data_IF_245856517344
#
_entry.id   IF_245856517344
#
_cell.length_a   1.000
_cell.length_b   1.000
_cell.length_c   1.000
_cell.angle_alpha   90.00
_cell.angle_beta   90.00
_cell.angle_gamma   90.00
#
_symmetry.space_group_name_H-M   'P 1'
#
loop_
_entity.id
_entity.type
_entity.pdbx_description
1 polymer ?
#
# COMPACT_ATOMS: atom_id res chain seq x y z
N UNK A 1 7.96 -5.41 3.74
CA UNK A 1 7.93 -6.86 4.28
C UNK A 1 9.46 -7.56 4.02
N UNK A 2 9.49 -8.35 5.19
CA UNK A 2 11.14 -9.31 5.38
C UNK A 2 10.62 -10.65 4.92
N UNK A 3 9.31 -11.36 4.34
CA UNK A 3 9.31 -12.27 3.74
C UNK A 3 10.41 -12.95 2.48
N UNK A 4 11.12 -12.30 1.98
CA UNK A 4 11.90 -12.75 1.13
C UNK A 4 13.47 -12.23 1.14
N UNK A 5 13.53 -12.15 2.18
CA UNK A 5 14.81 -10.87 2.65
C UNK A 5 15.73 -12.16 2.70
N UNK A 6 15.45 -13.54 3.33
CA UNK A 6 16.81 -14.50 3.31
C UNK A 6 16.33 -15.20 1.94
N UNK A 7 18.11 -14.98 0.77
CA UNK A 7 18.28 -15.41 -0.37
C UNK A 7 17.51 -17.47 -0.26
N UNK A 8 17.73 -17.91 0.74
CA UNK A 8 17.76 -19.53 0.68
C UNK A 8 16.17 -19.50 0.89
N UNK A 9 15.60 -18.22 1.09
CA UNK A 9 13.72 -18.89 1.22
C UNK A 9 13.51 -19.11 -0.35
N UNK A 10 12.57 -20.04 -0.36
CA UNK A 10 12.42 -20.80 -1.53
C UNK A 10 11.37 -19.87 -1.94
N UNK A 11 11.30 -20.26 -3.73
CA UNK A 11 11.02 -19.82 -4.10
C UNK A 11 9.44 -20.14 -4.53
N UNK A 12 8.36 -19.19 -4.84
CA UNK A 12 7.35 -19.76 -4.91
C UNK A 12 6.41 -19.34 -6.04
N UNK A 13 5.29 -19.14 -6.57
CA UNK A 13 4.71 -19.07 -7.67
C UNK A 13 4.76 -17.46 -7.82
N UNK A 14 5.01 -16.62 -6.43
CA UNK A 14 5.13 -14.87 -6.52
C UNK A 14 6.00 -14.69 -7.11
N UNK A 15 7.04 -15.19 -6.85
CA UNK A 15 8.54 -15.22 -7.50
C UNK A 15 8.50 -15.01 -9.04
N UNK A 16 7.43 -15.69 -9.81
CA UNK A 16 7.78 -16.30 -11.42
C UNK A 16 6.37 -15.55 -12.28
N UNK A 17 6.93 -14.38 -13.11
CA UNK A 17 5.96 -13.82 -13.82
C UNK A 17 5.31 -14.39 -15.12
N UNK A 18 5.52 -15.71 -14.65
CA UNK A 18 4.21 -16.29 -15.56
C UNK A 18 3.27 -16.84 -15.08
N UNK A 19 3.69 -16.52 -13.43
CA UNK A 19 2.17 -16.89 -12.84
C UNK A 19 1.84 -15.84 -11.88
N UNK A 20 3.15 -15.03 -11.29
CA UNK A 20 2.32 -13.89 -10.51
C UNK A 20 2.29 -12.30 -11.19
N UNK A 21 2.77 -12.33 -12.50
CA UNK A 21 2.64 -10.75 -13.87
C UNK A 21 3.79 -9.78 -13.19
N UNK A 22 4.00 -9.51 -11.86
CA UNK A 22 4.57 -8.78 -11.12
C UNK A 22 4.84 -9.44 -9.71
N UNK A 23 5.91 -8.63 -9.02
CA UNK A 23 6.03 -8.93 -7.23
C UNK A 23 5.71 -8.29 -5.87
N UNK A 24 6.86 -7.40 -5.63
CA UNK A 24 6.13 -6.89 -4.78
C UNK A 24 5.46 -5.96 -5.28
N UNK A 25 5.31 -5.06 -6.46
CA UNK A 25 4.34 -4.09 -7.30
C UNK A 25 2.95 -4.61 -7.27
N UNK A 26 2.71 -5.44 -7.28
CA UNK A 26 1.24 -6.16 -7.46
C UNK A 26 0.74 -6.60 -6.35
N UNK A 27 1.79 -7.16 -5.07
CA UNK A 27 1.79 -7.85 -4.36
C UNK A 27 1.06 -6.49 -3.15
N UNK A 28 2.08 -5.84 -3.09
CA UNK A 28 2.31 -4.98 -1.83
C UNK A 28 1.39 -3.51 -2.12
N UNK A 29 1.98 -2.82 -3.63
CA UNK A 29 1.90 -1.64 -4.33
C UNK A 29 0.73 -1.11 -4.34
N UNK A 30 -0.69 -2.00 -4.82
CA UNK A 30 -1.59 -2.28 -4.64
C UNK A 30 -2.24 -1.46 -3.51
N UNK A 31 -2.13 -2.34 -2.17
CA UNK A 31 -2.63 -1.07 -1.03
C UNK A 31 -2.32 -0.38 -0.47
N UNK A 32 -0.83 0.81 -1.52
CA UNK A 32 -0.32 1.82 -0.80
C UNK A 32 -1.38 2.62 -1.82
N UNK A 33 -1.39 2.22 -3.65
CA UNK A 33 -2.57 3.07 -4.42
C UNK A 33 -3.38 3.00 -4.20
N UNK A 34 -4.21 2.25 -3.41
CA UNK A 34 -5.62 2.17 -2.71
C UNK A 34 -5.63 3.33 -1.60
N UNK A 35 -4.85 3.48 -0.39
CA UNK A 35 -4.64 4.18 0.33
C UNK A 35 -4.47 5.47 0.37
N UNK A 36 -3.42 5.78 -1.06
CA UNK A 36 -3.24 7.14 -1.29
C UNK A 36 -4.59 7.76 -1.77
N UNK A 37 -4.78 6.75 -2.88
CA UNK A 37 -6.26 7.74 -3.21
C UNK A 37 -7.35 7.99 -2.51
N UNK A 38 -7.42 6.70 -1.12
CA UNK A 38 -8.68 7.60 0.17
C UNK A 38 -7.85 8.68 0.76
N UNK A 39 -6.66 8.98 0.93
CA UNK A 39 -6.16 9.79 1.46
C UNK A 39 -6.39 11.10 1.13
N UNK A 40 -5.62 11.14 -0.10
CA UNK A 40 -5.35 12.23 -1.13
C UNK A 40 -6.71 12.69 -1.59
N UNK A 41 -7.68 11.61 -1.58
CA UNK A 41 -8.86 12.36 -2.56
C UNK A 41 -9.01 12.38 -4.09
N UNK A 42 -8.10 12.55 -4.60
CA UNK A 42 -7.07 12.33 -5.97
C UNK A 42 -6.30 10.81 -6.67
N UNK A 43 -6.86 10.94 -7.89
CA UNK A 43 -6.64 9.76 -8.64
C UNK A 43 -5.32 9.88 -8.92
N UNK A 44 -4.23 9.23 -8.85
CA UNK A 44 -3.34 9.08 -9.79
C UNK A 44 -3.28 8.99 -11.35
N UNK A 45 -2.57 10.03 -12.22
CA UNK A 45 -2.65 10.21 -13.35
C UNK A 45 -1.33 9.77 -14.30
N UNK A 46 -0.20 10.44 -13.54
CA UNK A 46 1.10 10.09 -14.18
C UNK A 46 1.96 9.11 -13.11
N UNK A 47 2.95 8.68 -13.95
CA UNK A 47 4.26 7.59 -12.66
C UNK A 47 5.66 7.52 -13.67
N UNK A 48 6.39 8.11 -12.58
CA UNK A 48 7.64 7.68 -13.04
C UNK A 48 8.30 6.43 -11.88
N UNK A 49 8.57 5.05 -12.28
CA UNK A 49 9.04 3.87 -11.29
C UNK A 49 10.48 3.32 -11.99
N UNK A 50 11.04 2.78 -10.44
CA UNK A 50 12.17 1.84 -11.08
C UNK A 50 11.84 0.43 -10.05
N UNK A 51 12.73 -0.78 -10.81
CA UNK A 51 12.18 -1.80 -9.69
C UNK A 51 13.30 -2.67 -9.56
N UNK A 52 13.60 -3.48 -8.49
CA UNK A 52 14.93 -4.56 -8.48
C UNK A 52 14.77 -5.70 -8.17
N UNK A 53 15.43 -6.51 -8.57
CA UNK A 53 15.03 -8.10 -7.84
C UNK A 53 16.40 -8.14 -7.82
N UNK A 54 16.90 -8.00 -5.79
CA UNK A 54 18.51 -8.12 -5.78
C UNK A 54 18.65 -10.04 -5.30
N UNK A 55 17.92 -10.75 -5.41
CA UNK A 55 17.94 -11.99 -5.12
C UNK A 55 17.79 -12.78 -6.68
N UNK A 56 18.94 -13.10 -7.90
CA UNK A 56 18.42 -13.45 -9.26
C UNK A 56 18.20 -14.86 -9.25
N UNK A 57 17.86 -15.76 -7.92
CA UNK A 57 18.23 -16.89 -8.34
C UNK A 57 17.50 -17.56 -6.62
N UNK A 58 16.63 -18.62 -6.37
CA UNK A 58 16.01 -19.13 -5.46
C UNK A 58 15.95 -20.60 -5.47
N UNK A 59 16.38 -21.56 -3.95
CA UNK A 59 15.94 -22.62 -4.32
C UNK A 59 14.53 -22.97 -4.77
N UNK A 60 14.47 -23.77 -5.40
CA UNK A 60 12.85 -24.55 -5.84
C UNK A 60 12.02 -25.07 -4.58
N UNK A 61 10.78 -24.89 -4.14
CA UNK A 61 10.07 -25.08 -2.99
C UNK A 61 10.22 -26.47 -3.03
N UNK A 62 10.06 -27.32 -4.68
CA UNK A 62 9.15 -28.87 -4.83
C UNK A 62 10.76 -29.10 -4.67
N UNK A 63 12.28 -28.72 -4.92
CA UNK A 63 13.00 -29.38 -4.92
C UNK A 63 14.24 -28.76 -5.01
N UNK A 64 14.88 -28.51 -3.75
CA UNK A 64 16.07 -27.60 -3.07
C UNK A 64 17.54 -28.15 -3.28
N UNK A 65 17.54 -28.92 -4.21
CA UNK A 65 18.74 -29.09 -4.82
C UNK A 65 18.48 -28.30 -5.91
N UNK A 66 17.64 -27.96 -6.99
CA UNK A 66 17.43 -26.67 -7.94
C UNK A 66 17.35 -25.40 -7.88
N UNK A 67 17.66 -24.60 -8.40
CA UNK A 67 17.36 -23.17 -8.58
C UNK A 67 16.56 -22.78 -9.46
N UNK A 68 15.96 -21.75 -8.98
CA UNK A 68 14.70 -21.03 -10.38
C UNK A 68 15.20 -19.56 -10.17
N UNK A 69 15.27 -19.07 -11.69
CA UNK A 69 15.48 -17.67 -11.81
C UNK A 69 14.20 -17.30 -11.34
N UNK A 70 14.48 -16.02 -10.60
CA UNK A 70 13.42 -14.77 -10.19
C UNK A 70 13.36 -13.65 -11.16
N UNK A 71 12.20 -13.84 -12.09
CA UNK A 71 11.61 -12.47 -12.77
C UNK A 71 10.56 -11.61 -12.60
N UNK A 72 10.04 -11.45 -11.39
CA UNK A 72 9.29 -11.06 -10.73
C UNK A 72 10.25 -9.82 -10.12
N UNK A 73 9.94 -8.43 -9.27
CA UNK A 73 10.53 -7.59 -8.95
C UNK A 73 10.68 -7.89 -7.47
N UNK A 74 11.35 -8.07 -6.75
CA UNK A 74 11.28 -7.92 -5.47
C UNK A 74 11.31 -6.02 -4.25
N UNK A 75 10.97 -4.99 -5.22
CA UNK A 75 11.07 -3.91 -4.82
C UNK A 75 10.73 -2.90 -5.53
N UNK A 76 10.48 -1.59 -5.43
CA UNK A 76 9.75 -0.95 -6.35
C UNK A 76 10.01 0.33 -5.71
N UNK A 77 10.39 1.42 -6.15
CA UNK A 77 9.88 3.30 -5.46
C UNK A 77 9.52 3.66 -6.96
N UNK A 78 8.39 4.76 -6.50
CA UNK A 78 7.77 4.97 -7.50
C UNK A 78 7.34 6.37 -7.12
N UNK A 79 7.51 7.56 -8.56
CA UNK A 79 7.47 8.71 -8.29
C UNK A 79 5.77 8.72 -8.67
N UNK A 80 4.47 9.58 -8.21
CA UNK A 80 3.42 9.68 -8.72
C UNK A 80 2.90 11.01 -8.63
N UNK A 81 1.97 11.87 -9.83
CA UNK A 81 1.58 12.68 -10.00
C UNK A 81 -0.14 12.66 -10.45
N UNK A 82 -0.65 13.50 -9.34
CA UNK A 82 -2.20 13.03 -8.85
C UNK A 82 -2.86 14.28 -9.99
N UNK A 83 -4.18 13.67 -10.29
CA UNK A 83 -4.69 15.15 -11.06
C UNK A 83 -4.87 16.31 -11.21
N UNK A 84 -4.83 16.66 -10.09
CA UNK A 84 -4.46 18.25 -9.66
C UNK A 84 -3.35 18.94 -9.26
N UNK A 85 -1.81 18.08 -10.06
CA UNK A 85 -0.66 18.61 -9.60
C UNK A 85 -0.02 18.04 -8.93
N UNK A 86 -0.47 17.51 -7.66
CA UNK A 86 0.35 17.29 -6.98
C UNK A 86 1.22 15.55 -6.78
N UNK A 87 2.31 15.61 -6.38
CA UNK A 87 3.17 14.82 -6.41
C UNK A 87 3.49 13.95 -4.99
N UNK A 88 3.36 12.57 -5.01
CA UNK A 88 3.67 11.85 -4.47
C UNK A 88 4.92 11.05 -4.26
N UNK A 89 5.18 10.15 -3.72
CA UNK A 89 6.58 9.24 -3.99
C UNK A 89 6.11 7.99 -3.16
N UNK A 90 6.31 6.26 -3.29
CA UNK A 90 5.88 5.94 -3.17
C UNK A 90 6.68 4.38 -3.53
N UNK A 91 6.89 3.68 -2.19
CA UNK A 91 7.59 2.25 -2.04
C UNK A 91 7.52 1.31 -1.71
N UNK A 92 7.66 -0.15 -2.74
CA UNK A 92 7.51 -1.44 -1.64
C UNK A 92 8.17 -2.57 -1.80
N UNK A 93 8.62 -3.38 -0.73
CA UNK A 93 10.19 -4.16 -1.19
C UNK A 93 9.70 -5.45 -0.02
N UNK A 94 9.44 -6.71 -0.79
CA UNK A 94 9.41 -7.92 -0.06
C UNK A 94 10.84 -8.74 0.94
N UNK A 95 11.71 -7.66 0.27
CA UNK A 95 13.20 -7.98 0.74
C UNK A 95 13.46 -7.03 1.97
N UNK A 96 12.99 -5.98 2.79
CA UNK A 96 13.19 -5.06 4.10
C UNK A 96 13.48 -6.15 5.16
N UNK A 97 15.13 -6.28 5.42
CA UNK A 97 15.06 -7.04 6.72
C UNK A 97 14.56 -6.17 8.04
N UNK A 98 14.28 -6.97 8.94
CA UNK A 98 13.98 -5.87 10.00
C UNK A 98 12.45 -5.46 9.89
N UNK A 99 11.59 -5.81 8.78
CA UNK A 99 10.49 -5.20 8.51
C UNK A 99 9.30 -6.03 8.45
N UNK A 100 9.09 -7.33 9.18
CA UNK A 100 8.26 -8.07 8.90
C UNK A 100 6.65 -8.07 7.75
N UNK A 101 6.33 -7.19 8.35
CA UNK A 101 5.10 -6.20 7.72
C UNK A 101 5.42 -4.98 8.45
N UNK A 102 4.81 -4.38 6.91
CA UNK A 102 4.89 -2.78 7.89
C UNK A 102 4.32 -1.91 6.60
N UNK A 103 3.09 -1.22 7.08
CA UNK A 103 2.48 -0.25 5.84
C UNK A 103 2.77 0.84 6.82
N UNK A 104 3.11 2.07 6.24
CA UNK A 104 3.19 3.29 6.44
C UNK A 104 3.00 4.79 5.77
N UNK A 105 2.59 5.85 6.00
CA UNK A 105 2.54 6.79 4.93
C UNK A 105 3.08 8.21 6.26
N UNK A 106 3.49 8.97 5.17
CA UNK A 106 3.18 10.68 5.39
C UNK A 106 2.52 11.59 4.47
N UNK A 107 2.00 12.48 5.03
CA UNK A 107 0.92 13.55 4.49
C UNK A 107 1.58 14.95 4.72
N UNK A 108 2.11 15.70 4.05
CA UNK A 108 2.16 17.33 4.17
C UNK A 108 1.47 18.03 3.42
N UNK A 109 0.87 19.13 4.19
CA UNK A 109 0.14 19.98 3.58
C UNK A 109 0.05 21.41 3.99
N UNK A 110 -0.46 22.29 3.88
CA UNK A 110 0.27 23.60 4.36
C UNK A 110 -0.88 24.07 5.48
N UNK A 111 -1.49 23.23 6.06
CA UNK A 111 -2.19 23.51 7.48
C UNK A 111 -1.67 22.60 8.39
N UNK A 112 -0.54 21.51 8.04
CA UNK A 112 -0.09 20.31 9.23
C UNK A 112 0.35 19.63 8.10
N UNK A 113 0.46 18.49 9.31
CA UNK A 113 0.87 16.86 8.35
C UNK A 113 0.38 15.79 8.95
N UNK A 114 0.47 14.76 8.65
CA UNK A 114 0.18 13.76 9.53
C UNK A 114 0.72 12.12 8.70
N UNK A 115 1.20 11.48 10.60
CA UNK A 115 1.51 10.36 9.82
C UNK A 115 1.33 8.87 10.91
N UNK A 116 1.44 7.88 9.64
CA UNK A 116 1.09 6.56 10.17
C UNK A 116 1.52 5.47 10.08
N UNK A 117 2.05 4.74 11.06
CA UNK A 117 2.78 3.38 10.76
C UNK A 117 1.95 1.88 11.25
N UNK A 118 1.68 0.95 10.59
CA UNK A 118 1.26 -0.04 11.17
C UNK A 118 1.40 -0.50 12.09
N UNK A 119 2.55 -0.67 12.56
CA UNK A 119 3.38 -1.01 13.66
C UNK A 119 3.06 -0.48 14.99
N UNK A 120 2.16 0.66 14.96
CA UNK A 120 1.42 1.32 16.18
C UNK A 120 -0.08 1.37 15.17
N UNK A 121 -0.85 0.40 14.93
CA UNK A 121 -2.00 0.80 14.27
C UNK A 121 -3.24 1.84 15.07
N UNK A 122 -3.33 1.43 16.57
CA UNK A 122 -3.97 2.63 17.15
C UNK A 122 -3.60 3.97 17.40
N UNK A 123 -2.42 4.42 16.65
CA UNK A 123 -1.69 6.09 16.50
C UNK A 123 -1.86 6.36 15.51
N UNK A 124 -1.97 7.61 15.53
CA UNK A 124 -1.61 8.69 14.37
C UNK A 124 -0.66 10.05 14.50
N UNK A 125 0.23 10.42 14.26
CA UNK A 125 1.05 11.18 14.49
C UNK A 125 0.45 12.66 13.63
N UNK A 126 0.03 13.36 14.70
CA UNK A 126 -0.73 14.74 13.74
C UNK A 126 -0.12 15.87 14.69
N UNK A 127 0.18 16.57 13.15
CA UNK A 127 0.89 18.25 13.93
C UNK A 127 0.08 19.14 12.87
N UNK A 128 0.03 20.38 13.42
CA UNK A 128 -1.32 21.52 13.05
C UNK A 128 -0.10 22.72 12.89
N UNK A 129 -0.44 23.45 11.82
CA UNK A 129 0.51 24.70 11.68
C UNK A 129 -0.14 25.96 12.65
N UNK A 130 -1.67 25.91 13.38
CA UNK A 130 -2.49 26.48 13.54
C UNK A 130 -2.19 26.66 14.83
N UNK A 131 -1.53 25.65 15.82
CA UNK A 131 -1.13 25.42 17.18
C UNK A 131 -0.20 26.13 17.75
N UNK A 132 -0.08 26.98 18.94
CA UNK A 132 0.96 28.18 19.84
C UNK A 132 2.07 27.58 19.36
N UNK A 133 3.01 28.01 18.96
CA UNK A 133 4.52 28.11 18.21
C UNK A 133 5.32 27.36 19.49
N UNK A 134 4.83 27.71 20.83
CA UNK A 134 5.80 26.96 22.05
C UNK A 134 5.13 25.26 22.45
N UNK A 135 4.38 24.86 21.58
CA UNK A 135 3.68 23.67 21.67
C UNK A 135 3.79 22.67 20.10
N UNK A 136 5.14 23.63 19.27
CA UNK A 136 5.02 22.99 17.94
C UNK A 136 5.97 21.52 18.13
N UNK A 137 5.22 20.73 17.68
CA UNK A 137 5.68 19.05 17.53
C UNK A 137 4.64 18.19 16.89
N UNK A 138 4.72 17.00 16.94
CA UNK A 138 3.67 15.82 16.78
C UNK A 138 2.88 15.61 18.04
N UNK A 139 1.37 15.57 17.58
CA UNK A 139 0.61 15.38 18.97
C UNK A 139 0.38 13.52 18.36
N UNK A 140 0.44 12.62 19.35
CA UNK A 140 -0.36 11.24 19.00
C UNK A 140 -1.49 11.12 19.52
N UNK A 141 -2.79 10.80 18.45
CA UNK A 141 -3.98 11.08 18.63
C UNK A 141 -3.95 9.31 18.57
N UNK A 142 -4.49 8.75 19.53
CA UNK A 142 -5.13 7.37 19.87
C UNK A 142 -6.40 7.09 19.41
N UNK A 143 -6.58 5.90 18.52
CA UNK A 143 -7.81 5.39 18.53
C UNK A 143 -8.47 4.98 20.13
N UNK A 144 -9.90 5.60 19.86
CA UNK A 144 -10.73 5.91 21.14
C UNK A 144 -12.39 5.78 20.43
N UNK A 145 -13.43 5.23 21.71
CA UNK A 145 -14.48 4.48 21.26
C UNK A 145 -15.29 6.31 20.52
N UNK A 146 -14.43 7.58 20.58
CA UNK A 146 -14.99 8.29 19.20
C UNK A 146 -15.09 8.02 17.97
N UNK A 147 -13.79 7.16 17.33
CA UNK A 147 -13.35 7.21 16.27
C UNK A 147 -14.19 6.28 15.17
N UNK A 148 -15.74 6.67 14.64
CA UNK A 148 -15.84 5.60 13.85
C UNK A 148 -16.16 4.05 14.54
N UNK A 149 -16.00 3.30 13.70
CA UNK A 149 -15.99 1.82 14.09
C UNK A 149 -15.23 1.36 15.50
N UNK A 150 -14.57 2.25 15.73
CA UNK A 150 -13.56 1.93 16.86
C UNK A 150 -14.69 1.53 18.47
N UNK A 151 -15.54 2.33 18.18
CA UNK A 151 -16.76 2.15 19.13
C UNK A 151 -17.58 0.74 19.43
N UNK A 152 -17.16 0.07 18.13
CA UNK A 152 -17.73 -1.72 18.60
C UNK A 152 -17.04 -2.39 18.78
N UNK A 153 -15.80 -2.24 19.22
CA UNK A 153 -14.95 -2.90 19.50
C UNK A 153 -13.81 -2.76 20.89
N UNK A 154 -14.01 -1.62 21.04
CA UNK A 154 -13.18 -1.04 22.08
C UNK A 154 -14.72 -0.60 23.22
N UNK A 155 -14.16 -1.25 24.17
CA UNK A 155 -15.03 -1.19 25.54
C UNK A 155 -14.50 0.23 26.28
N UNK A 156 -13.62 0.73 26.64
CA UNK A 156 -12.92 2.15 27.00
C UNK A 156 -12.02 2.50 26.22
N UNK A 157 -11.80 4.02 26.42
CA UNK A 157 -10.74 4.84 25.59
C UNK A 157 -9.42 3.80 25.70
N UNK A 158 -8.58 3.80 24.92
CA UNK A 158 -6.85 3.42 24.41
C UNK A 158 -7.18 1.61 24.75
N UNK A 159 -7.89 0.85 24.70
CA UNK A 159 -8.01 -0.39 24.39
C UNK A 159 -7.47 -0.58 22.50
N UNK A 160 -7.74 -0.09 22.08
CA UNK A 160 -7.60 -0.20 20.94
C UNK A 160 -7.77 -1.54 20.23
N UNK A 161 -7.48 -1.39 18.57
CA UNK A 161 -8.40 -2.66 18.05
C UNK A 161 -6.90 -3.13 17.57
N UNK A 162 -6.87 -4.49 17.02
CA UNK A 162 -5.75 -5.17 16.23
C UNK A 162 -6.20 -5.61 14.88
N UNK A 163 -5.41 -6.54 14.63
CA UNK A 163 -5.85 -6.68 13.01
C UNK A 163 -6.86 -7.46 12.28
N UNK A 164 -7.23 -8.10 13.21
CA UNK A 164 -8.53 -9.18 12.67
C UNK A 164 -9.60 -8.26 13.30
N UNK A 165 -9.73 -7.17 14.31
CA UNK A 165 -10.91 -5.90 13.97
C UNK A 165 -11.32 -5.43 12.47
N UNK A 166 -10.14 -5.33 12.11
CA UNK A 166 -10.03 -4.31 10.42
C UNK A 166 -10.64 -5.40 9.91
N UNK A 167 -10.66 -6.93 9.80
CA UNK A 167 -10.74 -7.45 8.46
C UNK A 167 -12.44 -7.47 9.28
N UNK A 168 -13.13 -7.56 10.54
CA UNK A 168 -14.43 -7.96 10.79
C UNK A 168 -15.15 -6.49 10.74
N UNK A 169 -14.49 -5.33 10.56
CA UNK A 169 -14.84 -4.16 10.07
C UNK A 169 -15.04 -4.32 8.68
N UNK A 170 -14.04 -4.32 7.68
CA UNK A 170 -14.44 -4.94 6.52
C UNK A 170 -15.74 -5.75 5.77
N UNK A 171 -15.59 -6.84 6.41
CA UNK A 171 -16.79 -7.59 6.37
C UNK A 171 -17.98 -7.03 6.70
N UNK A 172 -18.23 -6.38 8.01
CA UNK A 172 -19.49 -5.84 8.14
C UNK A 172 -19.90 -4.39 7.34
N UNK A 173 -18.89 -3.94 6.55
CA UNK A 173 -19.05 -2.74 5.85
C UNK A 173 -19.92 -3.50 4.20
N UNK A 174 -19.06 -4.37 4.00
CA UNK A 174 -19.93 -5.52 2.40
C UNK A 174 -21.03 -6.05 2.89
N UNK A 175 -21.37 -6.53 4.12
CA UNK A 175 -22.92 -7.24 4.54
C UNK A 175 -23.74 -6.07 4.85
N UNK A 176 -23.13 -5.02 5.16
CA UNK A 176 -24.17 -3.72 5.35
C UNK A 176 -24.61 -3.45 3.70
N UNK A 177 -23.40 -3.02 3.37
CA UNK A 177 -24.29 -2.65 2.06
C UNK A 177 -25.04 -3.46 0.67
N UNK A 178 -24.81 -4.76 1.29
CA UNK A 178 -25.53 -5.97 0.46
C UNK A 178 -27.16 -5.64 1.18
N UNK A 179 -27.55 -5.62 2.48
CA UNK A 179 -28.66 -5.43 2.91
C UNK A 179 -29.22 -4.01 2.54
N UNK A 180 -28.48 -3.46 2.49
CA UNK A 180 -28.83 -1.59 2.76
C UNK A 180 -28.84 -1.12 0.95
N UNK A 181 -28.84 -2.08 -0.17
CA UNK A 181 -28.48 -2.16 -1.50
C UNK A 181 -27.96 -0.76 -1.61
N UNK A 182 -26.61 -1.01 -0.68
CA UNK A 182 -25.89 0.21 -1.65
C UNK A 182 -24.34 -0.05 -2.28
N UNK A 183 -23.56 1.23 -2.71
CA UNK A 183 -22.60 0.41 -3.34
C UNK A 183 -21.66 0.41 -2.62
N UNK A 184 -20.48 0.02 -2.49
CA UNK A 184 -19.00 0.29 -2.07
C UNK A 184 -18.42 1.10 -2.46
N UNK A 185 -17.53 1.52 -1.67
CA UNK A 185 -16.58 2.55 -2.37
C UNK A 185 -15.47 1.92 -3.10
N UNK A 186 -14.81 0.67 -2.60
CA UNK A 186 -14.07 -0.04 -3.26
C UNK A 186 -14.91 -1.33 -4.09
N UNK A 187 -15.01 -0.75 -4.99
CA UNK A 187 -16.02 -1.87 -6.20
C UNK A 187 -14.90 -2.33 -7.02
N UNK A 188 -15.04 -3.33 -8.03
CA UNK A 188 -14.88 -4.11 -9.32
C UNK A 188 -14.16 -3.04 -10.18
N UNK A 189 -14.79 -1.72 -10.37
CA UNK A 189 -14.59 -0.36 -11.10
C UNK A 189 -13.45 0.32 -10.39
N UNK A 190 -13.42 0.42 -9.33
CA UNK A 190 -11.81 0.53 -8.70
C UNK A 190 -11.03 -0.05 -8.36
N UNK A 191 -11.04 -1.84 -8.38
CA UNK A 191 -10.31 -2.67 -8.43
C UNK A 191 -9.30 -2.44 -9.69
N UNK A 192 -10.24 -2.75 -11.10
CA UNK A 192 -9.20 -2.25 -12.25
C UNK A 192 -8.83 -0.86 -12.55
N UNK A 193 -9.45 0.13 -12.04
CA UNK A 193 -8.66 1.12 -11.83
C UNK A 193 -7.35 1.22 -11.04
N UNK A 194 -7.24 0.33 -9.99
CA UNK A 194 -6.22 0.50 -9.20
C UNK A 194 -4.93 -0.47 -10.23
N UNK A 195 -5.18 -1.55 -10.90
CA UNK A 195 -4.66 -2.45 -11.92
C UNK A 195 -4.17 -1.89 -12.62
N UNK A 196 -4.81 -0.42 -13.24
CA UNK A 196 -4.37 0.21 -14.28
C UNK A 196 -3.10 0.60 -14.02
N UNK A 197 -3.41 1.60 -12.79
CA UNK A 197 -2.04 2.37 -12.19
C UNK A 197 -0.61 1.51 -12.10
N UNK A 198 -0.82 0.33 -11.29
CA UNK A 198 0.21 -0.88 -11.62
C UNK A 198 0.89 -1.21 -12.74
N UNK A 199 -0.19 -1.42 -13.99
CA UNK A 199 0.39 -1.77 -15.00
C UNK A 199 1.18 0.03 -15.71
N UNK A 200 0.49 1.04 -15.65
CA UNK A 200 1.73 1.87 -15.64
C UNK A 200 3.05 1.75 -15.12
N UNK A 201 3.06 1.74 -13.57
CA UNK A 201 4.03 1.50 -13.18
C UNK A 201 4.97 0.48 -13.67
N UNK A 202 4.13 -0.67 -14.29
CA UNK A 202 5.39 -1.48 -14.43
C UNK A 202 5.76 -1.12 -15.78
N UNK A 203 4.83 -0.46 -16.98
CA UNK A 203 5.22 -0.40 -18.30
C UNK A 203 6.74 0.52 -18.13
N UNK A 204 6.02 1.89 -16.77
CA UNK A 204 7.23 3.13 -16.50
C UNK A 204 8.82 2.31 -16.16
N UNK A 205 8.79 1.28 -15.25
CA UNK A 205 10.06 0.75 -14.97
C UNK A 205 10.59 -0.30 -15.65
N UNK A 206 9.87 -0.56 -16.75
CA UNK A 206 10.30 -1.34 -18.25
C UNK A 206 11.09 -0.52 -18.81
N UNK A 207 10.20 0.64 -18.96
CA UNK A 207 10.81 1.57 -20.24
C UNK A 207 11.63 2.46 -19.54
N UNK A 208 11.78 3.07 -18.67
CA UNK A 208 12.69 4.36 -17.79
C UNK A 208 12.50 5.47 -18.03
N UNK A 209 10.54 5.50 -18.22
CA UNK A 209 10.27 6.87 -18.59
C UNK A 209 8.91 7.13 -17.75
N UNK A 210 8.46 8.67 -17.93
CA UNK A 210 7.04 8.33 -17.14
C UNK A 210 5.91 7.74 -17.98
N UNK A 211 5.15 7.68 -17.51
CA UNK A 211 3.78 6.96 -18.39
C UNK A 211 2.82 7.74 -17.87
N UNK A 212 1.65 7.63 -18.79
CA UNK A 212 0.18 8.16 -18.15
C UNK A 212 -0.61 7.08 -17.89
N UNK A 213 -1.55 7.44 -16.91
CA UNK A 213 -2.38 6.23 -16.41
C UNK A 213 -3.38 5.75 -17.55
N UNK A 214 -3.69 6.74 -18.71
CA UNK A 214 -4.26 6.95 -19.27
C UNK A 214 -3.75 5.95 -20.76
N UNK A 215 -2.73 5.58 -20.90
CA UNK A 215 -2.20 4.95 -21.89
C UNK A 215 -2.35 3.66 -21.90
N UNK A 216 -2.71 3.20 -20.67
CA UNK A 216 -2.75 1.31 -20.34
C UNK A 216 -4.25 1.37 -20.80
N UNK A 217 -5.48 2.09 -20.68
CA UNK A 217 -6.65 2.05 -21.05
C UNK A 217 -6.90 2.08 -22.38
N UNK A 218 -6.52 2.53 -23.28
CA UNK A 218 -6.07 2.27 -25.00
C UNK A 218 -5.51 0.68 -25.40
N UNK A 219 -5.58 -0.17 -24.24
CA UNK A 219 -4.90 -1.63 -24.57
C UNK A 219 -5.87 -2.48 -24.40
N UNK A 220 -7.03 -2.11 -23.87
CA UNK A 220 -7.56 -3.58 -23.59
C UNK A 220 -8.68 -3.55 -24.63
#
# INVERSE_FOLDING_TARGET
CSYCADPNTPATWRQLAATAGTGALGDLTAHIVSLSDMIVGKEIVEVFASWDTPYAERPDARDSSRKLKIDTDDQIYVIVKYEDGRIGSMSSSRVSVARPVSLAYEIQGSKGSVKFEMTRINELLYYSNGCDPKERGYKIIKGNTRNGDYANFCGTDEQGIAYNEIMSIQAHDILTAITEDRKVDIDIAYGQYVDTVLEAMATSAREGRWVKVSEMQETV
#
